data_IF_339118085669
#
_entry.id   IF_339118085669
#
_cell.length_a   1.000
_cell.length_b   1.000
_cell.length_c   1.000
_cell.angle_alpha   90.00
_cell.angle_beta   90.00
_cell.angle_gamma   90.00
#
_symmetry.space_group_name_H-M   'P 1'
#
loop_
_entity.id
_entity.type
_entity.pdbx_description
1 polymer ?
#
# COMPACT_ATOMS: atom_id res chain seq x y z
N UNK A 1 -1.79 -7.77 13.53
CA UNK A 1 -2.47 -6.26 12.29
C UNK A 1 -1.66 -6.80 10.99
N UNK A 2 -2.86 -6.62 10.15
CA UNK A 2 -2.88 -6.34 8.59
C UNK A 2 -2.08 -5.31 8.24
N UNK A 3 -1.15 -5.52 7.02
CA UNK A 3 -0.91 -4.71 6.68
C UNK A 3 -0.92 -4.60 5.19
N UNK A 4 -0.73 -3.84 4.47
CA UNK A 4 -0.56 -3.67 2.68
C UNK A 4 0.29 -4.80 2.19
N UNK A 5 1.10 -4.88 2.89
CA UNK A 5 2.19 -6.43 2.79
C UNK A 5 1.54 -7.34 2.27
N UNK A 6 0.69 -7.87 3.11
CA UNK A 6 -0.21 -9.15 3.63
C UNK A 6 -1.29 -9.21 2.77
N UNK A 7 -1.71 -8.11 1.85
CA UNK A 7 -3.04 -8.61 1.09
C UNK A 7 -2.42 -9.22 -0.43
N UNK A 8 -3.47 -10.00 -0.68
CA UNK A 8 -3.09 -10.90 -2.12
C UNK A 8 -3.51 -10.36 -3.10
N UNK A 9 -2.74 -11.03 -4.25
CA UNK A 9 -3.47 -10.17 -5.20
C UNK A 9 -4.66 -10.24 -5.61
N UNK A 10 -5.21 -9.53 -6.45
CA UNK A 10 -6.87 -9.22 -6.07
C UNK A 10 -7.96 -8.52 -5.10
N UNK A 11 -7.07 -8.74 -4.15
CA UNK A 11 -7.91 -8.35 -3.29
C UNK A 11 -7.75 -6.65 -3.14
N UNK A 12 -8.93 -6.08 -2.96
CA UNK A 12 -9.06 -4.80 -2.75
C UNK A 12 -9.30 -4.55 -0.64
N UNK A 13 -8.09 -3.37 -0.04
CA UNK A 13 -8.53 -3.05 0.51
C UNK A 13 -8.25 -1.79 1.62
N UNK A 14 -8.78 -1.47 2.50
CA UNK A 14 -9.02 -0.06 3.00
C UNK A 14 -8.07 0.12 4.04
N UNK A 15 -7.46 1.39 3.59
CA UNK A 15 -6.06 2.01 4.60
C UNK A 15 -6.91 2.40 6.26
N UNK A 16 -6.11 1.80 6.67
CA UNK A 16 -6.60 2.59 8.45
C UNK A 16 -6.08 3.28 9.03
N UNK A 17 -4.74 3.26 8.78
CA UNK A 17 -3.42 3.90 9.62
C UNK A 17 -2.06 3.97 8.55
N UNK A 18 -1.32 4.74 8.39
CA UNK A 18 -0.02 4.79 8.11
C UNK A 18 0.92 4.66 9.34
N UNK A 19 1.33 3.68 9.43
CA UNK A 19 2.49 3.59 10.30
C UNK A 19 3.94 4.59 10.25
N UNK A 20 4.99 4.85 11.25
CA UNK A 20 6.14 5.30 10.98
C UNK A 20 6.07 7.22 10.83
N UNK A 21 7.42 7.75 10.62
CA UNK A 21 7.27 8.91 10.89
C UNK A 21 8.35 9.48 9.88
N UNK A 22 7.63 11.07 9.68
CA UNK A 22 8.80 11.80 8.48
C UNK A 22 8.69 11.29 7.56
N UNK A 23 9.45 11.17 6.32
CA UNK A 23 9.85 11.01 5.13
C UNK A 23 8.95 10.47 5.02
N UNK A 24 8.79 8.75 5.53
CA UNK A 24 8.11 7.87 4.91
C UNK A 24 6.58 8.36 5.03
N UNK A 25 6.45 8.01 6.09
CA UNK A 25 4.92 8.80 6.08
C UNK A 25 4.61 9.93 4.95
N UNK A 26 5.41 10.98 4.95
CA UNK A 26 4.80 11.65 4.20
C UNK A 26 5.17 11.13 2.54
N UNK A 27 6.15 10.46 2.16
CA UNK A 27 6.08 10.10 0.84
C UNK A 27 4.57 9.10 0.47
N UNK A 28 4.53 7.98 1.47
CA UNK A 28 3.36 6.99 1.29
C UNK A 28 2.22 8.04 0.63
N UNK A 29 1.96 9.13 1.72
CA UNK A 29 0.71 10.43 1.60
C UNK A 29 0.63 11.20 0.15
N UNK A 30 1.55 11.48 -0.12
CA UNK A 30 1.76 11.94 -1.42
C UNK A 30 1.33 11.21 -2.76
N UNK A 31 1.74 9.97 -2.29
CA UNK A 31 1.16 8.93 -3.48
C UNK A 31 -0.35 8.71 -3.73
N UNK A 32 -0.93 9.15 -2.61
CA UNK A 32 -1.95 9.19 -2.15
C UNK A 32 -2.64 8.56 -1.65
N UNK A 33 -1.79 8.16 -0.88
CA UNK A 33 -2.66 6.41 0.04
C UNK A 33 -3.05 7.34 1.36
N UNK A 34 -3.87 7.36 1.64
CA UNK A 34 -4.73 8.19 3.09
C UNK A 34 -5.40 7.43 3.53
N UNK A 35 -5.82 7.91 4.98
CA UNK A 35 -6.65 7.04 5.66
C UNK A 35 -8.06 7.02 4.70
N UNK A 36 -8.41 5.70 5.10
CA UNK A 36 -9.93 5.58 4.02
C UNK A 36 -10.17 5.14 2.98
N UNK A 37 -9.37 5.16 2.25
CA UNK A 37 -8.69 5.00 0.86
C UNK A 37 -8.62 3.53 0.32
N UNK A 38 -9.35 3.15 -1.10
CA UNK A 38 -9.16 1.56 -0.85
C UNK A 38 -7.85 1.34 -2.15
N UNK A 39 -7.32 0.33 -1.56
CA UNK A 39 -6.20 0.23 -2.77
C UNK A 39 -6.22 -1.58 -3.22
N UNK A 40 -6.40 -1.81 -4.33
CA UNK A 40 -6.46 -2.96 -4.96
C UNK A 40 -5.28 -3.32 -5.52
N UNK A 41 -4.81 -4.44 -5.03
CA UNK A 41 -3.47 -5.29 -4.99
C UNK A 41 -3.48 -5.70 -6.45
N UNK A 42 -2.77 -5.30 -7.38
CA UNK A 42 -2.70 -5.88 -8.48
C UNK A 42 -1.65 -6.96 -9.14
N UNK A 43 -0.61 -6.95 -8.39
CA UNK A 43 0.11 -7.65 -8.68
C UNK A 43 1.83 -7.56 -8.75
N UNK A 44 2.24 -8.55 -8.31
CA UNK A 44 3.67 -8.72 -7.48
C UNK A 44 5.11 -9.08 -8.01
N UNK A 45 5.99 -7.90 -7.97
CA UNK A 45 6.59 -8.13 -8.47
C UNK A 45 7.70 -9.64 -8.66
N UNK A 46 8.51 -10.27 -9.45
CA UNK A 46 9.35 -11.31 -9.11
C UNK A 46 9.97 -10.98 -7.72
N UNK A 47 9.91 -11.86 -6.28
CA UNK A 47 10.41 -12.11 -5.19
C UNK A 47 9.65 -11.21 -4.38
N UNK A 48 8.68 -10.66 -5.08
CA UNK A 48 7.45 -10.13 -3.99
C UNK A 48 7.68 -8.53 -4.07
N UNK A 49 8.63 -8.00 -4.38
CA UNK A 49 8.97 -6.18 -4.59
C UNK A 49 9.71 -5.83 -5.46
N UNK A 50 8.69 -4.81 -6.09
CA UNK A 50 7.65 -4.20 -5.17
C UNK A 50 6.40 -4.74 -5.90
N UNK A 51 5.07 -4.38 -4.91
CA UNK A 51 3.49 -4.23 -5.18
C UNK A 51 3.09 -3.56 -5.94
N UNK A 52 2.22 -3.70 -6.89
CA UNK A 52 1.64 -2.90 -8.10
C UNK A 52 0.58 -2.96 -7.40
N UNK A 53 -0.06 -1.68 -6.96
CA UNK A 53 -1.55 -1.75 -6.68
C UNK A 53 -1.95 -0.42 -7.48
N UNK A 54 -3.52 -0.25 -7.31
CA UNK A 54 -4.73 0.81 -7.77
C UNK A 54 -4.75 1.48 -7.17
N UNK A 55 -4.88 3.25 -6.94
CA UNK A 55 -5.65 4.00 -5.63
C UNK A 55 -6.07 4.91 -6.39
N UNK A 56 -7.49 5.04 -6.91
CA UNK A 56 -8.56 5.86 -7.20
C UNK A 56 -7.80 6.03 -8.78
N UNK A 57 -8.24 5.26 -9.49
CA UNK A 57 -7.66 4.31 -11.05
C UNK A 57 -6.29 4.96 -11.68
N UNK A 58 -5.22 5.28 -10.16
CA UNK A 58 -3.96 5.44 -10.62
C UNK A 58 -3.05 3.94 -10.35
N UNK A 59 -1.93 3.70 -11.43
CA UNK A 59 -1.25 2.35 -10.85
C UNK A 59 -0.31 2.78 -10.27
N UNK A 60 0.58 2.55 -8.72
CA UNK A 60 1.36 2.77 -8.38
C UNK A 60 2.34 1.25 -8.21
N UNK A 61 3.47 1.47 -7.95
CA UNK A 61 4.39 0.72 -7.21
C UNK A 61 4.65 0.82 -5.89
N UNK A 62 4.24 0.16 -5.09
CA UNK A 62 4.93 0.11 -3.62
C UNK A 62 6.23 -0.74 -3.23
N UNK A 63 7.10 -0.19 -2.57
CA UNK A 63 8.27 -1.04 -2.03
C UNK A 63 7.72 -1.93 -0.89
N UNK A 64 8.21 -2.86 -1.22
CA UNK A 64 7.50 -3.73 0.30
C UNK A 64 7.34 -3.50 1.42
N UNK A 65 8.74 -2.29 1.54
CA UNK A 65 9.30 -1.63 3.41
C UNK A 65 8.34 -1.07 3.14
N UNK A 66 7.99 -0.43 2.60
CA UNK A 66 6.51 0.59 2.73
C UNK A 66 5.17 -0.18 3.14
N UNK A 67 5.30 -1.06 1.91
CA UNK A 67 3.90 -1.63 2.34
C UNK A 67 3.50 -2.11 4.01
N UNK A 68 4.87 -2.56 4.32
CA UNK A 68 4.76 -2.77 5.89
C UNK A 68 4.48 -1.86 7.05
N UNK A 69 4.08 0.18 6.26
CA UNK A 69 3.67 0.56 7.25
C UNK A 69 2.79 0.82 7.40
N UNK A 70 2.01 0.14 6.18
CA UNK A 70 0.15 0.42 5.70
C UNK A 70 -0.18 -0.37 6.20
N UNK A 71 -1.21 -0.03 7.49
CA UNK A 71 -2.18 -0.96 7.73
C UNK A 71 -3.67 -0.72 7.43
N UNK A 72 -3.80 -2.22 7.03
CA UNK A 72 -5.32 -2.24 5.89
C UNK A 72 -6.19 -2.92 6.98
N UNK A 73 -7.41 -3.36 6.44
CA UNK A 73 -8.99 -4.24 6.64
C UNK A 73 -9.35 -4.62 5.49
#
# INVERSE_FOLDING_TARGET
MKTLRDARIGETVKVVKIHGEGAVKRRIMDMGITRGVEVLVRKLAPLGDPIEVNVRNYELSIRKADAEMIEVE
#
